data_IF_939028725578
#
_entry.id   IF_939028725578
#
_cell.length_a   1.000
_cell.length_b   1.000
_cell.length_c   1.000
_cell.angle_alpha   90.00
_cell.angle_beta   90.00
_cell.angle_gamma   90.00
#
_symmetry.space_group_name_H-M   'P 1'
#
loop_
_entity.id
_entity.type
_entity.pdbx_description
1 polymer ?
#
# COMPACT_ATOMS: atom_id res chain seq x y z
N UNK A 1 -12.54 12.04 -8.97
CA UNK A 1 -11.31 12.45 -9.87
C UNK A 1 -10.25 13.77 -9.12
N UNK A 2 -9.41 13.66 -8.53
CA UNK A 2 -8.57 14.67 -8.40
C UNK A 2 -7.65 14.75 -9.35
N UNK A 3 -7.20 16.15 -9.54
CA UNK A 3 -5.75 16.80 -10.60
C UNK A 3 -5.35 18.08 -9.10
N UNK A 4 -4.01 17.46 -9.22
CA UNK A 4 -3.39 18.23 -8.25
C UNK A 4 -2.09 19.13 -9.24
N UNK A 5 -1.82 20.13 -8.45
CA UNK A 5 -0.98 21.26 -9.33
C UNK A 5 0.20 21.47 -8.04
N UNK A 6 1.42 21.48 -8.54
CA UNK A 6 2.60 21.05 -7.69
C UNK A 6 2.62 20.89 -6.13
N UNK A 7 2.16 19.34 -6.18
CA UNK A 7 2.49 18.42 -4.99
C UNK A 7 3.49 17.43 -5.41
N UNK A 8 4.15 17.15 -4.73
CA UNK A 8 5.57 16.56 -4.87
C UNK A 8 5.66 15.42 -3.62
N UNK A 9 6.29 14.08 -3.50
CA UNK A 9 7.07 13.42 -2.62
C UNK A 9 8.41 13.98 -2.73
N UNK A 10 8.90 14.48 -1.53
CA UNK A 10 10.11 15.09 -1.81
C UNK A 10 11.51 14.01 -0.77
N UNK A 11 10.37 13.02 0.03
CA UNK A 11 11.54 13.03 0.93
C UNK A 11 10.77 11.04 1.29
N UNK A 12 11.23 10.16 1.34
CA UNK A 12 10.83 8.57 1.99
C UNK A 12 11.79 8.25 3.06
N UNK A 13 11.30 6.60 4.08
CA UNK A 13 12.08 6.00 4.32
C UNK A 13 10.87 4.93 4.72
N UNK A 14 12.16 3.71 4.35
CA UNK A 14 11.75 2.49 4.83
C UNK A 14 11.96 1.52 5.54
N UNK A 15 11.16 0.75 6.44
CA UNK A 15 11.77 -0.52 7.62
C UNK A 15 11.42 -1.49 6.84
N UNK A 16 12.07 -2.49 6.77
CA UNK A 16 11.60 -3.88 6.19
C UNK A 16 11.77 -4.99 7.40
N UNK A 17 10.89 -5.84 7.51
CA UNK A 17 10.93 -7.02 8.16
C UNK A 17 12.40 -8.35 7.85
N UNK A 18 12.52 -9.42 8.48
CA UNK A 18 13.41 -9.99 8.30
C UNK A 18 13.17 -11.07 6.86
N UNK A 19 11.95 -11.20 6.78
CA UNK A 19 11.69 -12.07 5.46
C UNK A 19 11.66 -11.17 4.00
N UNK A 20 11.52 -9.97 4.23
CA UNK A 20 11.43 -8.26 3.47
C UNK A 20 12.99 -8.63 3.14
N UNK A 21 13.75 -8.61 3.78
CA UNK A 21 15.52 -8.76 3.96
C UNK A 21 15.92 -9.74 2.99
N UNK A 22 15.59 -10.74 3.53
CA UNK A 22 16.29 -12.45 2.88
C UNK A 22 15.85 -12.37 1.66
N UNK A 23 14.36 -12.83 1.36
CA UNK A 23 13.27 -13.09 0.48
C UNK A 23 12.96 -12.19 -0.34
N UNK A 24 13.04 -10.99 -0.16
CA UNK A 24 12.52 -9.90 -1.01
C UNK A 24 13.13 -9.19 -2.03
N UNK A 25 12.55 -8.77 -2.83
CA UNK A 25 12.84 -8.22 -4.66
C UNK A 25 13.13 -6.89 -4.67
N UNK A 26 13.92 -6.43 -2.69
CA UNK A 26 13.91 -4.74 -2.70
C UNK A 26 15.41 -4.19 -2.86
N UNK A 27 15.29 -3.83 -3.44
CA UNK A 27 17.07 -3.05 -3.31
C UNK A 27 17.87 -2.00 -2.69
N UNK A 28 17.16 -1.12 -2.05
CA UNK A 28 17.24 0.06 -1.06
C UNK A 28 16.10 0.64 -0.27
N UNK A 29 16.16 -0.54 0.47
CA UNK A 29 15.56 -0.06 1.80
C UNK A 29 16.38 0.62 3.36
N UNK A 30 16.36 1.51 3.87
CA UNK A 30 16.73 2.58 5.01
C UNK A 30 17.04 1.91 5.88
N UNK A 31 16.23 0.73 6.32
CA UNK A 31 16.40 -0.18 7.61
C UNK A 31 15.94 -1.85 7.22
N UNK A 32 16.79 -2.58 7.50
CA UNK A 32 16.25 -3.44 7.29
C UNK A 32 16.72 -4.90 9.04
N UNK A 33 15.38 -5.58 9.54
CA UNK A 33 15.32 -5.86 10.87
C UNK A 33 15.89 -6.88 10.74
N UNK A 34 16.21 -7.41 12.09
CA UNK A 34 17.47 -8.52 12.31
C UNK A 34 16.67 -10.15 13.11
N UNK A 35 15.08 -9.21 13.51
CA UNK A 35 13.75 -10.19 13.95
C UNK A 35 12.61 -9.40 13.88
N UNK A 36 11.48 -10.60 14.06
CA UNK A 36 10.07 -9.71 14.06
C UNK A 36 10.01 -9.06 15.41
N UNK A 37 10.84 -9.32 16.30
CA UNK A 37 10.28 -8.12 17.63
C UNK A 37 11.34 -6.78 17.76
N UNK A 38 12.01 -6.84 16.70
CA UNK A 38 12.63 -5.21 16.83
C UNK A 38 13.28 -4.67 18.29
N UNK A 39 13.71 -6.22 19.18
CA UNK A 39 13.92 -5.59 20.42
C UNK A 39 12.79 -5.10 21.51
N UNK A 40 11.48 -5.20 20.72
CA UNK A 40 10.18 -5.34 21.35
C UNK A 40 9.44 -6.72 22.21
N UNK A 41 8.86 -6.25 22.84
CA UNK A 41 7.96 -7.97 24.08
C UNK A 41 6.88 -8.54 22.64
N UNK A 42 6.31 -7.71 21.87
CA UNK A 42 5.68 -8.42 21.46
C UNK A 42 5.42 -7.29 20.07
N UNK A 43 4.95 -8.23 18.54
CA UNK A 43 4.67 -7.78 17.19
C UNK A 43 4.15 -6.20 17.16
N UNK A 44 2.78 -6.48 17.91
CA UNK A 44 2.17 -4.76 18.04
C UNK A 44 3.43 -3.65 18.48
N UNK A 45 3.85 -4.06 19.25
CA UNK A 45 4.74 -2.82 19.30
C UNK A 45 6.27 -2.98 19.19
N UNK A 46 6.42 -3.66 17.94
CA UNK A 46 7.50 -3.86 16.90
C UNK A 46 6.94 -3.23 16.20
N UNK A 47 5.50 -3.10 15.40
CA UNK A 47 4.84 -2.23 14.96
C UNK A 47 5.01 -0.51 14.88
N UNK A 48 4.36 -0.39 16.20
CA UNK A 48 4.71 0.71 16.89
C UNK A 48 5.72 1.29 16.52
N UNK A 49 7.04 1.13 16.90
CA UNK A 49 8.05 1.23 16.99
C UNK A 49 9.28 1.57 15.76
N UNK A 50 8.28 0.54 14.57
CA UNK A 50 8.82 0.96 13.58
C UNK A 50 8.62 2.33 12.83
N UNK A 51 6.89 2.38 13.17
CA UNK A 51 6.10 3.63 12.67
C UNK A 51 7.40 5.34 13.42
N UNK A 52 7.33 5.23 14.58
CA UNK A 52 8.08 5.99 15.56
C UNK A 52 9.10 6.29 14.81
N UNK A 53 10.21 5.09 14.20
CA UNK A 53 11.53 5.18 13.68
C UNK A 53 11.54 5.78 12.22
N UNK A 54 10.15 5.71 11.34
CA UNK A 54 9.82 6.24 9.91
C UNK A 54 9.51 7.83 10.62
N UNK A 55 8.55 7.81 11.64
CA UNK A 55 7.98 9.75 11.52
C UNK A 55 9.43 10.18 12.38
N UNK A 56 10.36 9.76 12.69
CA UNK A 56 11.85 10.19 13.93
C UNK A 56 12.37 11.02 12.26
N UNK A 57 12.72 10.06 11.05
CA UNK A 57 13.19 10.37 10.31
C UNK A 57 12.97 12.08 9.47
N UNK A 58 11.75 12.01 9.43
CA UNK A 58 11.06 13.38 8.78
C UNK A 58 11.18 14.35 9.98
N UNK A 59 11.64 14.74 11.15
CA UNK A 59 11.26 15.22 11.98
C UNK A 59 12.40 16.31 12.10
N UNK A 60 13.17 16.66 10.85
CA UNK A 60 14.17 17.45 10.81
C UNK A 60 13.54 18.80 10.39
N UNK A 61 12.39 18.93 9.95
CA UNK A 61 11.48 19.75 9.72
C UNK A 61 10.35 20.07 10.67
N UNK A 62 9.38 20.89 10.43
CA UNK A 62 7.90 21.59 10.55
C UNK A 62 7.84 20.61 10.42
N UNK A 63 6.98 19.63 10.60
CA UNK A 63 5.82 18.42 10.44
C UNK A 63 3.84 19.74 10.45
N UNK A 64 3.27 20.08 9.92
CA UNK A 64 1.83 19.93 9.83
C UNK A 64 0.96 19.08 10.36
N UNK A 65 0.87 18.25 9.36
CA UNK A 65 0.13 16.81 9.86
C UNK A 65 1.09 15.40 9.81
N UNK A 66 0.11 14.81 10.61
CA UNK A 66 0.95 13.26 10.12
C UNK A 66 -0.15 13.04 9.92
N UNK A 67 -0.70 11.70 9.28
CA UNK A 67 -1.36 10.75 8.58
C UNK A 67 -0.55 9.56 8.39
N UNK A 68 -1.49 8.60 9.48
CA UNK A 68 -1.14 7.24 9.48
C UNK A 68 -2.01 5.94 9.31
N UNK A 69 -1.59 4.98 8.92
CA UNK A 69 -2.31 3.52 9.03
C UNK A 69 -1.71 2.82 8.96
N UNK A 70 -2.25 1.00 9.35
CA UNK A 70 -1.97 0.04 10.14
C UNK A 70 -3.29 -0.46 9.33
N UNK A 71 -2.69 -2.08 9.89
CA UNK A 71 -3.79 -3.30 9.69
C UNK A 71 -4.39 -3.97 11.04
N UNK A 72 -4.52 -2.69 12.24
CA UNK A 72 -4.85 -3.57 13.53
C UNK A 72 -5.74 -2.55 13.58
N UNK A 73 -6.81 -3.58 14.26
CA UNK A 73 -7.81 -2.56 14.73
C UNK A 73 -8.00 -1.86 15.75
N UNK A 74 -8.72 -0.36 15.29
CA UNK A 74 -9.15 0.76 14.90
C UNK A 74 -7.80 1.05 14.58
N UNK A 75 -6.65 0.62 14.15
CA UNK A 75 -5.32 1.49 13.67
C UNK A 75 -4.96 1.72 14.87
N UNK A 76 -4.43 0.99 15.92
CA UNK A 76 -4.16 1.23 17.81
C UNK A 76 -2.58 1.40 17.73
N UNK A 77 -1.92 0.91 16.45
CA UNK A 77 -0.35 0.89 15.91
C UNK A 77 -0.17 2.30 15.73
N UNK A 78 -1.00 2.74 14.69
CA UNK A 78 -0.91 4.36 14.54
C UNK A 78 -0.97 5.39 15.68
N UNK A 79 -2.15 4.60 15.89
CA UNK A 79 -2.50 5.73 17.30
C UNK A 79 -1.69 5.74 18.59
N UNK A 80 -1.02 4.92 19.11
CA UNK A 80 -0.05 4.56 19.86
C UNK A 80 1.16 5.43 19.18
N UNK A 81 1.54 5.03 17.93
CA UNK A 81 2.94 6.07 17.98
C UNK A 81 2.42 7.33 17.84
N UNK A 82 0.81 8.26 17.38
CA UNK A 82 0.67 9.54 17.42
C UNK A 82 0.77 9.77 19.22
N UNK A 83 0.21 9.17 20.03
CA UNK A 83 0.22 9.69 21.21
C UNK A 83 1.00 10.42 21.86
N UNK A 84 2.71 10.07 21.54
CA UNK A 84 3.77 10.37 21.68
C UNK A 84 4.27 11.74 21.33
N UNK A 85 3.05 12.26 20.45
CA UNK A 85 3.66 13.33 19.42
C UNK A 85 3.10 14.35 19.90
N UNK A 86 3.46 15.88 19.65
CA UNK A 86 2.80 16.79 19.47
C UNK A 86 2.45 17.32 18.26
N UNK A 87 1.71 16.55 17.22
CA UNK A 87 1.79 16.78 16.12
C UNK A 87 0.13 16.47 15.25
N UNK A 88 -0.72 17.37 14.99
CA UNK A 88 -1.85 17.05 14.74
C UNK A 88 -2.06 15.54 13.67
N UNK A 89 -2.92 14.84 14.25
CA UNK A 89 -3.09 13.49 13.42
C UNK A 89 -4.25 13.04 12.55
N UNK A 90 -4.20 12.43 11.78
CA UNK A 90 -5.09 12.09 11.24
C UNK A 90 -5.21 10.16 10.74
N UNK A 91 -6.07 9.38 11.37
CA UNK A 91 -5.82 8.00 10.32
C UNK A 91 -6.97 7.90 10.01
N UNK A 92 -6.08 6.93 8.58
CA UNK A 92 -7.06 6.49 7.26
C UNK A 92 -7.15 4.79 7.39
N UNK A 93 -7.97 4.27 7.05
CA UNK A 93 -8.37 2.72 7.05
C UNK A 93 -8.91 2.77 6.23
N UNK A 94 -8.25 1.73 4.88
CA UNK A 94 -8.47 1.31 3.60
C UNK A 94 -7.76 0.06 3.49
N UNK A 95 -7.64 -0.98 4.21
CA UNK A 95 -7.06 -2.06 4.46
C UNK A 95 -5.73 -1.87 3.64
N UNK A 96 -5.06 -2.97 2.33
CA UNK A 96 -3.81 -2.61 1.97
C UNK A 96 -3.74 -1.43 1.06
N UNK A 97 -5.14 -0.68 0.84
CA UNK A 97 -5.59 0.07 -0.36
C UNK A 97 -4.90 2.03 0.55
N UNK A 98 -4.98 1.59 2.08
CA UNK A 98 -4.42 2.41 2.35
C UNK A 98 -3.48 3.84 2.65
N UNK A 99 -1.72 3.21 1.87
CA UNK A 99 -1.59 3.87 1.10
C UNK A 99 -1.86 5.14 0.31
N UNK A 100 -2.39 4.85 -0.93
CA UNK A 100 -2.78 5.87 -2.04
C UNK A 100 -4.19 6.86 -1.03
N UNK A 101 -4.78 6.33 -0.36
CA UNK A 101 -5.92 6.90 0.57
C UNK A 101 -5.21 7.72 1.40
N UNK A 102 -4.23 7.92 2.12
CA UNK A 102 -3.72 8.80 2.46
C UNK A 102 -2.64 9.89 2.25
N UNK A 103 -1.82 9.53 1.01
CA UNK A 103 -1.55 10.39 0.16
C UNK A 103 -2.14 11.11 -0.20
N UNK A 104 -3.78 10.66 -0.70
CA UNK A 104 -5.07 11.74 -1.34
C UNK A 104 -4.78 12.66 -0.18
N UNK A 105 -5.09 12.10 0.65
CA UNK A 105 -5.39 13.02 2.42
C UNK A 105 -4.85 14.40 2.21
N UNK A 106 -3.29 13.98 2.50
CA UNK A 106 -2.46 14.73 3.08
C UNK A 106 -2.45 15.98 1.42
N UNK A 107 -2.62 14.92 0.04
CA UNK A 107 -1.85 16.15 -1.12
C UNK A 107 -3.68 17.13 -1.38
N UNK A 108 -4.14 16.55 -1.06
CA UNK A 108 -5.85 17.12 -0.85
C UNK A 108 -5.74 18.53 0.47
N UNK A 109 -5.30 18.38 1.27
CA UNK A 109 -5.00 18.98 2.16
C UNK A 109 -3.78 20.45 1.84
N UNK A 110 -2.84 19.95 1.08
CA UNK A 110 -1.71 20.83 1.53
C UNK A 110 -2.22 21.64 -0.39
N UNK A 111 -3.13 20.87 -1.40
CA UNK A 111 -4.04 21.57 -2.25
C UNK A 111 -4.96 22.65 -1.95
N UNK A 112 -5.37 22.57 -0.92
CA UNK A 112 -6.35 23.26 -0.24
C UNK A 112 -5.67 24.62 0.82
N UNK A 113 -4.35 24.69 0.72
CA UNK A 113 -3.32 25.16 1.62
C UNK A 113 -3.65 25.33 3.29
N UNK A 114 -4.24 24.18 3.69
CA UNK A 114 -4.75 23.87 5.14
C UNK A 114 -3.47 23.33 5.59
N UNK A 115 -2.57 22.97 5.00
CA UNK A 115 -1.03 22.60 5.48
C UNK A 115 -0.33 22.84 4.40
N UNK A 116 1.34 22.87 4.39
CA UNK A 116 2.44 23.19 3.97
C UNK A 116 3.19 21.81 3.58
N UNK A 117 3.28 20.69 4.72
CA UNK A 117 4.47 19.78 4.47
C UNK A 117 3.05 19.10 5.54
N UNK A 118 3.05 17.79 5.20
CA UNK A 118 2.60 16.60 5.15
C UNK A 118 3.67 15.16 5.48
N UNK A 119 3.29 14.42 6.71
CA UNK A 119 4.05 13.03 6.48
C UNK A 119 3.05 12.03 6.23
N UNK A 120 2.62 11.13 5.46
CA UNK A 120 1.87 9.96 5.67
C UNK A 120 2.79 8.61 6.14
N UNK A 121 2.07 7.94 6.65
CA UNK A 121 3.07 6.53 7.13
C UNK A 121 2.22 5.67 7.19
N UNK A 122 2.63 4.19 7.01
CA UNK A 122 2.33 2.86 6.99
C UNK A 122 2.63 1.81 7.26
N UNK A 123 2.11 0.56 7.95
CA UNK A 123 2.64 -0.30 9.04
C UNK A 123 2.22 -1.52 8.50
N UNK A 124 2.55 -2.46 8.43
CA UNK A 124 2.20 -3.82 8.95
C UNK A 124 3.19 -4.94 9.09
N UNK A 125 2.64 -5.85 10.17
CA UNK A 125 3.54 -6.88 10.59
C UNK A 125 2.95 -8.13 10.54
N UNK A 126 3.60 -9.23 9.78
CA UNK A 126 2.88 -10.38 9.61
C UNK A 126 2.03 -11.00 10.92
N UNK A 127 3.08 -11.29 11.66
CA UNK A 127 2.54 -12.13 12.90
C UNK A 127 1.70 -11.57 13.57
N UNK A 128 1.09 -9.70 14.14
CA UNK A 128 0.12 -9.34 14.44
C UNK A 128 -0.80 -9.72 13.36
N UNK A 129 -0.75 -9.28 12.16
CA UNK A 129 -1.65 -9.71 11.25
C UNK A 129 -2.34 -10.76 10.84
N UNK A 130 -2.20 -11.38 11.28
CA UNK A 130 -1.83 -13.36 11.12
C UNK A 130 -2.97 -13.54 12.44
N UNK A 131 -2.56 -12.95 13.12
CA UNK A 131 -3.59 -13.13 14.43
C UNK A 131 -4.58 -12.29 15.35
N UNK A 132 -4.66 -11.60 14.21
CA UNK A 132 -5.99 -10.55 14.37
C UNK A 132 -7.13 -11.13 13.34
N UNK A 133 -6.40 -10.99 11.99
CA UNK A 133 -7.30 -12.16 10.63
C UNK A 133 -7.24 -13.33 10.56
N UNK A 134 -6.91 -14.08 11.10
CA UNK A 134 -6.89 -15.35 11.13
C UNK A 134 -7.25 -16.09 12.04
N UNK A 135 -7.10 -15.67 13.15
CA UNK A 135 -7.27 -16.29 14.64
C UNK A 135 -8.52 -16.93 14.75
N UNK A 136 -8.95 -18.23 14.77
CA UNK A 136 -7.82 -19.58 15.70
C UNK A 136 -7.10 -20.22 14.70
N UNK A 137 -7.26 -19.67 13.44
CA UNK A 137 -6.35 -20.63 12.63
C UNK A 137 -4.76 -21.67 12.87
N UNK A 138 -4.55 -22.16 12.46
CA UNK A 138 -3.59 -22.57 13.33
C UNK A 138 -2.15 -22.56 13.45
N UNK A 139 -1.49 -22.12 13.88
CA UNK A 139 0.01 -22.21 13.99
C UNK A 139 0.33 -22.48 13.11
N UNK A 140 1.27 -22.69 12.20
CA UNK A 140 2.09 -23.53 11.32
C UNK A 140 0.77 -24.34 10.01
N UNK A 141 -0.38 -24.08 10.03
CA UNK A 141 -0.64 -24.92 9.20
C UNK A 141 -0.92 -24.23 7.88
N UNK A 142 -0.58 -25.21 7.09
CA UNK A 142 -0.15 -25.42 5.40
C UNK A 142 -0.89 -24.25 5.03
N UNK A 143 -0.56 -22.78 4.41
CA UNK A 143 -1.72 -21.83 3.53
C UNK A 143 -2.01 -22.17 1.52
N UNK A 144 -3.27 -22.42 1.84
CA UNK A 144 -3.16 -22.58 0.50
C UNK A 144 -2.27 -21.56 -0.80
N UNK A 145 -1.81 -22.22 -1.76
CA UNK A 145 -1.07 -21.39 -2.61
C UNK A 145 -1.86 -20.05 -3.02
N UNK A 146 -2.52 -20.05 -3.38
CA UNK A 146 -3.39 -18.54 -3.98
C UNK A 146 -3.73 -17.41 -2.83
N UNK A 147 -3.03 -18.05 -1.19
CA UNK A 147 -2.88 -16.93 -0.16
C UNK A 147 -1.73 -16.18 -0.48
N UNK A 148 -1.80 -14.68 0.48
CA UNK A 148 -0.79 -13.96 -0.12
C UNK A 148 -0.06 -13.93 1.61
N UNK A 149 1.19 -13.40 1.74
CA UNK A 149 1.74 -13.59 3.00
C UNK A 149 1.92 -11.85 3.27
N UNK A 150 1.65 -11.53 4.26
CA UNK A 150 1.48 -9.86 4.80
C UNK A 150 2.86 -9.68 5.23
N UNK A 151 3.19 -8.52 4.31
CA UNK A 151 4.34 -8.27 4.44
C UNK A 151 4.64 -7.49 5.82
N UNK A 152 6.16 -7.61 6.44
CA UNK A 152 6.19 -7.09 7.66
C UNK A 152 7.32 -6.04 7.20
N UNK A 153 7.07 -4.21 8.01
CA UNK A 153 7.66 -3.05 7.44
C UNK A 153 7.19 -1.96 7.72
N UNK A 154 7.19 -0.89 7.56
CA UNK A 154 6.69 0.67 8.10
C UNK A 154 7.56 1.57 6.54
N UNK A 155 6.51 2.50 6.19
CA UNK A 155 6.72 3.45 4.76
C UNK A 155 6.48 4.58 5.23
N UNK A 156 6.90 5.57 5.59
CA UNK A 156 6.55 7.09 5.62
C UNK A 156 7.58 7.96 4.15
N UNK A 157 6.17 8.63 3.82
CA UNK A 157 6.68 9.70 2.54
C UNK A 157 6.39 11.26 3.32
N UNK A 158 7.03 12.16 3.03
CA UNK A 158 6.74 13.47 3.15
C UNK A 158 6.36 14.26 1.84
N UNK A 159 5.50 14.77 1.94
CA UNK A 159 4.54 15.80 0.98
C UNK A 159 4.67 16.81 0.78
N UNK A 160 4.89 17.98 0.20
CA UNK A 160 4.75 19.15 0.11
C UNK A 160 4.29 19.93 -1.14
N UNK A 161 4.39 21.07 -1.30
CA UNK A 161 3.84 22.09 -2.22
C UNK A 161 4.85 22.90 -3.50
N UNK A 162 6.15 22.41 -3.40
CA UNK A 162 7.65 23.22 -3.35
C UNK A 162 8.05 22.95 -4.76
N UNK A 163 8.51 21.34 -4.22
CA UNK A 163 9.94 20.60 -4.79
C UNK A 163 9.79 19.35 -4.33
N UNK A 164 10.10 18.28 -4.94
CA UNK A 164 10.25 17.09 -4.65
C UNK A 164 10.96 16.13 -5.95
N UNK A 165 10.93 14.69 -5.90
CA UNK A 165 11.85 14.16 -6.60
C UNK A 165 10.32 13.02 -7.26
N UNK A 166 9.41 13.32 -6.68
CA UNK A 166 7.96 12.32 -7.52
C UNK A 166 6.89 13.31 -7.22
N UNK A 167 6.68 13.84 -8.52
CA UNK A 167 5.05 14.78 -8.93
C UNK A 167 4.12 14.01 -8.10
N UNK A 168 3.13 14.20 -7.73
CA UNK A 168 1.39 13.57 -8.04
C UNK A 168 1.03 14.54 -8.50
N UNK A 169 0.26 14.05 -10.14
CA UNK A 169 -0.25 14.25 -11.14
C UNK A 169 -1.82 14.27 -10.70
N UNK A 170 -2.34 13.44 -10.50
CA UNK A 170 -3.64 12.97 -10.67
C UNK A 170 -4.16 11.79 -9.41
N UNK A 171 -5.23 11.79 -9.06
CA UNK A 171 -5.91 10.58 -8.19
C UNK A 171 -7.58 10.40 -8.23
N UNK A 172 -7.95 9.31 -8.47
CA UNK A 172 -9.23 8.82 -8.15
C UNK A 172 -9.47 7.79 -7.12
N UNK A 173 -10.42 7.72 -6.65
CA UNK A 173 -10.84 7.64 -5.46
C UNK A 173 -11.79 6.49 -6.04
N UNK A 174 -11.87 4.99 -5.73
CA UNK A 174 -12.78 4.06 -6.17
C UNK A 174 -13.91 4.03 -5.29
N UNK A 175 -14.41 3.10 -5.87
CA UNK A 175 -15.97 2.45 -5.27
C UNK A 175 -15.35 1.19 -4.47
N UNK A 176 -15.95 0.87 -3.60
CA UNK A 176 -15.82 -0.45 -2.83
C UNK A 176 -16.95 -1.42 -3.97
N UNK A 177 -16.67 -2.89 -4.26
CA UNK A 177 -17.02 -3.25 -4.58
C UNK A 177 -16.91 -4.89 -3.97
N UNK A 178 -18.02 -5.82 -4.45
CA UNK A 178 -18.20 -7.24 -3.70
C UNK A 178 -17.77 -7.91 -5.22
N UNK A 179 -16.92 -9.09 -4.51
CA UNK A 179 -17.03 -10.21 -5.62
C UNK A 179 -17.47 -11.09 -5.30
N UNK A 180 -18.56 -11.13 -4.78
CA UNK A 180 -18.98 -12.14 -3.74
C UNK A 180 -17.74 -13.53 -3.44
N UNK A 181 -16.84 -13.20 -3.11
CA UNK A 181 -15.70 -14.05 -2.26
C UNK A 181 -15.75 -14.12 -1.31
N UNK A 182 -16.00 -15.23 -1.02
CA UNK A 182 -16.00 -15.78 0.65
C UNK A 182 -14.29 -16.59 1.47
N UNK A 183 -14.03 -16.63 0.42
CA UNK A 183 -12.50 -17.17 0.70
C UNK A 183 -11.48 -16.23 1.19
N UNK A 184 -11.86 -16.12 2.68
CA UNK A 184 -10.19 -15.11 3.08
C UNK A 184 -8.98 -15.37 2.75
N UNK A 185 -8.40 -16.62 2.08
CA UNK A 185 -6.97 -17.06 1.34
C UNK A 185 -7.09 -16.83 0.16
N UNK A 186 -8.11 -16.12 -0.73
CA UNK A 186 -8.18 -15.58 -2.07
C UNK A 186 -8.32 -13.75 -1.96
N UNK A 187 -7.73 -13.57 -1.31
CA UNK A 187 -7.61 -11.83 -1.68
C UNK A 187 -7.46 -11.24 -3.00
N UNK A 188 -6.69 -11.73 -3.37
CA UNK A 188 -6.22 -11.15 -4.84
C UNK A 188 -7.38 -11.58 -5.88
N UNK A 189 -8.33 -12.17 -5.73
CA UNK A 189 -9.02 -12.51 -6.33
C UNK A 189 -9.98 -11.67 -5.92
N UNK A 190 -10.59 -11.49 -4.69
CA UNK A 190 -11.79 -10.61 -4.12
C UNK A 190 -10.79 -9.21 -4.45
N UNK A 191 -9.88 -8.47 -4.64
CA UNK A 191 -9.16 -7.42 -4.84
C UNK A 191 -9.28 -7.47 -6.93
N UNK A 192 -9.23 -7.77 -6.91
CA UNK A 192 -9.19 -7.86 -8.59
C UNK A 192 -10.01 -6.77 -9.63
N UNK A 193 -11.31 -7.28 -8.72
CA UNK A 193 -13.04 -6.32 -9.57
C UNK A 193 -12.60 -4.82 -9.11
N UNK A 194 -12.03 -4.56 -7.99
CA UNK A 194 -12.18 -2.52 -7.95
C UNK A 194 -11.25 -2.17 -8.27
N UNK A 195 -9.80 -3.22 -8.48
CA UNK A 195 -8.67 -2.67 -9.37
C UNK A 195 -8.76 -2.14 -10.95
N UNK A 196 -9.67 -3.63 -11.61
CA UNK A 196 -9.99 -3.02 -12.81
C UNK A 196 -11.22 -2.19 -12.90
N UNK A 197 -12.39 -1.81 -11.94
CA UNK A 197 -13.20 -0.90 -12.07
C UNK A 197 -12.72 0.69 -11.48
N UNK A 198 -12.11 0.69 -10.68
CA UNK A 198 -10.91 1.83 -10.74
C UNK A 198 -10.01 2.33 -11.67
N UNK A 199 -9.58 1.34 -12.32
CA UNK A 199 -8.65 1.44 -13.52
C UNK A 199 -9.12 1.83 -14.52
N UNK A 200 -10.58 1.39 -15.08
CA UNK A 200 -11.01 2.33 -16.13
C UNK A 200 -11.95 3.34 -15.76
N UNK A 201 -12.39 3.63 -14.68
CA UNK A 201 -12.56 4.86 -14.00
C UNK A 201 -11.46 6.09 -14.15
N UNK A 202 -10.23 5.72 -14.12
CA UNK A 202 -9.12 6.55 -13.56
C UNK A 202 -8.89 7.13 -15.19
N UNK A 203 -8.61 5.70 -16.09
CA UNK A 203 -8.10 6.58 -17.30
C UNK A 203 -9.50 7.24 -18.15
N UNK A 204 -10.53 6.92 -18.17
CA UNK A 204 -11.85 7.80 -18.75
C UNK A 204 -11.85 9.10 -18.32
N UNK A 205 -11.93 9.34 -16.38
CA UNK A 205 -11.67 10.68 -16.06
C UNK A 205 -10.37 11.51 -16.49
N UNK A 206 -9.01 10.28 -17.04
CA UNK A 206 -8.04 11.23 -16.75
C UNK A 206 -8.63 11.53 -18.42
N UNK A 207 -8.64 11.22 -19.24
CA UNK A 207 -9.10 11.37 -20.82
C UNK A 207 -7.79 10.03 -21.48
N UNK A 208 -6.84 9.15 -20.72
CA UNK A 208 -6.24 8.73 -21.09
C UNK A 208 -6.17 7.37 -21.52
N UNK A 209 -5.06 6.76 -22.15
CA UNK A 209 -5.19 5.27 -21.95
C UNK A 209 -3.96 4.39 -21.41
N UNK A 210 -3.92 3.38 -21.35
CA UNK A 210 -2.81 2.39 -20.88
C UNK A 210 -1.61 2.49 -20.86
N UNK A 211 -1.20 2.87 -22.51
CA UNK A 211 0.10 3.84 -23.22
C UNK A 211 0.54 4.78 -22.54
N UNK A 212 -0.05 5.91 -21.97
CA UNK A 212 0.10 6.69 -21.47
C UNK A 212 1.13 6.87 -20.72
N UNK A 213 1.53 5.50 -19.81
CA UNK A 213 2.11 4.65 -18.81
C UNK A 213 3.27 4.56 -18.76
N UNK A 214 3.97 4.77 -17.98
CA UNK A 214 5.69 3.92 -18.62
C UNK A 214 5.37 2.44 -17.95
N UNK A 215 4.19 2.78 -16.46
CA UNK A 215 4.16 1.35 -15.50
C UNK A 215 2.68 1.65 -14.91
N UNK A 216 2.30 0.72 -15.51
CA UNK A 216 0.62 0.26 -14.26
C UNK A 216 1.12 -0.45 -13.04
N UNK A 217 0.79 -0.48 -12.02
CA UNK A 217 1.54 -1.27 -10.87
C UNK A 217 0.44 -1.04 -10.07
N UNK A 218 -0.15 -2.50 -9.54
CA UNK A 218 -0.94 -3.19 -8.62
C UNK A 218 -0.50 -3.01 -7.22
N UNK A 219 -1.06 -3.23 -6.55
CA UNK A 219 -0.45 -3.55 -4.79
C UNK A 219 -0.34 -4.50 -4.68
N UNK A 220 -1.11 -5.53 -4.14
CA UNK A 220 -1.23 -6.52 -3.34
C UNK A 220 -1.97 -7.90 -4.11
N UNK A 221 -2.43 -7.95 -5.55
CA UNK A 221 -3.38 -8.65 -6.42
C UNK A 221 -2.53 -10.50 -6.41
N UNK A 222 -1.41 -10.65 -6.60
CA UNK A 222 -0.67 -11.47 -5.99
C UNK A 222 -0.78 -12.07 -7.24
N UNK A 223 0.17 -13.27 -7.36
CA UNK A 223 -0.11 -14.36 -8.72
C UNK A 223 -1.69 -14.42 -9.46
N UNK A 224 -2.65 -14.82 -8.31
CA UNK A 224 -4.07 -15.08 -8.61
C UNK A 224 -5.02 -13.58 -9.07
N UNK A 225 -4.83 -12.77 -8.57
CA UNK A 225 -5.74 -11.52 -8.53
C UNK A 225 -5.11 -10.67 -10.04
N UNK A 226 -3.45 -10.64 -10.17
CA UNK A 226 -3.01 -10.26 -10.63
C UNK A 226 -3.43 -11.00 -12.74
N UNK A 227 -3.61 -12.36 -12.57
CA UNK A 227 -4.26 -13.08 -13.09
C UNK A 227 -5.17 -12.63 -13.84
N UNK A 228 -6.20 -12.12 -12.81
CA UNK A 228 -7.67 -12.53 -13.39
C UNK A 228 -7.57 -10.54 -13.72
N UNK A 229 -7.35 -9.84 -13.46
CA UNK A 229 -7.07 -8.56 -13.60
C UNK A 229 -5.90 -7.95 -15.20
N UNK A 230 -5.51 -8.59 -15.71
CA UNK A 230 -4.66 -8.85 -17.11
C UNK A 230 -6.21 -9.68 -17.52
N UNK A 231 -6.68 -10.61 -17.54
CA UNK A 231 -7.55 -11.10 -18.41
C UNK A 231 -8.46 -10.42 -18.89
N UNK A 232 -9.36 -10.64 -17.97
CA UNK A 232 -10.50 -9.26 -18.27
C UNK A 232 -9.98 -8.08 -18.78
N UNK A 233 -9.05 -7.06 -18.51
CA UNK A 233 -8.66 -6.35 -19.59
C UNK A 233 -8.18 -6.29 -20.70
N UNK A 234 -6.97 -7.04 -20.44
CA UNK A 234 -6.63 -8.02 -22.50
C UNK A 234 -7.84 -8.27 -23.08
N UNK A 235 -8.91 -9.43 -22.45
CA UNK A 235 -10.23 -9.48 -23.17
C UNK A 235 -11.43 -8.14 -23.09
N UNK A 236 -11.16 -7.03 -23.27
CA UNK A 236 -11.55 -5.97 -23.33
C UNK A 236 -10.51 -4.99 -24.20
N UNK A 237 -9.49 -5.65 -24.87
CA UNK A 237 -8.48 -4.78 -25.91
C UNK A 237 -7.37 -3.62 -25.44
N UNK A 238 -7.22 -3.77 -23.76
CA UNK A 238 -6.30 -3.11 -23.09
C UNK A 238 -5.07 -3.89 -23.29
N UNK A 239 -3.88 -3.27 -23.71
CA UNK A 239 -2.47 -4.01 -23.63
C UNK A 239 -1.47 -3.74 -22.67
N UNK A 240 -1.88 -4.35 -22.00
CA UNK A 240 -1.17 -4.51 -20.00
C UNK A 240 0.41 -4.94 -20.07
N UNK A 241 1.33 -4.71 -21.84
CA UNK A 241 2.99 -4.85 -21.13
C UNK A 241 3.72 -4.52 -20.65
N UNK A 242 2.71 -3.15 -20.16
CA UNK A 242 3.90 -2.22 -19.28
C UNK A 242 2.98 -2.40 -17.43
N UNK A 243 2.33 -3.44 -17.36
CA UNK A 243 1.82 -4.03 -16.17
C UNK A 243 2.51 -4.42 -15.19
N UNK A 244 2.74 -4.11 -13.98
CA UNK A 244 3.02 -5.23 -13.17
C UNK A 244 2.56 -5.18 -11.82
N UNK A 245 2.23 -6.14 -10.68
CA UNK A 245 1.63 -6.31 -9.29
C UNK A 245 3.03 -6.28 -8.44
N UNK A 246 2.89 -5.24 -7.28
CA UNK A 246 4.17 -5.20 -6.50
C UNK A 246 3.71 -6.33 -5.83
N UNK A 247 2.68 -6.90 -5.24
CA UNK A 247 3.07 -7.88 -4.14
C UNK A 247 3.07 -9.24 -5.07
N UNK A 248 2.84 -9.87 -6.43
CA UNK A 248 3.45 -10.61 -7.48
C UNK A 248 4.94 -10.94 -7.61
N UNK A 249 5.51 -9.83 -7.15
CA UNK A 249 6.75 -9.44 -7.43
C UNK A 249 8.00 -9.34 -6.58
N UNK A 250 7.09 -9.30 -5.53
CA UNK A 250 7.91 -8.39 -3.79
C UNK A 250 8.66 -9.58 -3.26
N UNK A 251 9.03 -11.01 -3.47
CA UNK A 251 9.67 -12.09 -3.48
C UNK A 251 10.70 -12.61 -4.16
N UNK A 252 11.79 -12.94 -4.66
CA UNK A 252 12.43 -13.89 -4.95
C UNK A 252 11.90 -15.15 -5.41
N UNK A 253 11.57 -16.02 -4.67
CA UNK A 253 11.18 -16.96 -4.58
C UNK A 253 9.67 -17.32 -3.61
N UNK A 254 8.71 -17.89 -4.33
CA UNK A 254 7.35 -17.72 -3.20
C UNK A 254 6.34 -19.01 -3.32
N UNK A 255 6.06 -19.97 -2.13
CA UNK A 255 5.02 -20.53 -2.02
C UNK A 255 3.90 -20.01 -2.14
N UNK A 256 3.27 -19.43 -2.05
CA UNK A 256 1.99 -18.38 -2.22
C UNK A 256 1.83 -17.63 -3.33
N UNK A 257 0.47 -16.61 -3.17
CA UNK A 257 0.59 -15.82 -4.40
C UNK A 257 1.27 -14.29 -4.37
N UNK A 258 1.92 -14.33 -3.11
CA UNK A 258 2.80 -13.07 -3.30
C UNK A 258 2.50 -12.23 -2.26
N UNK A 259 3.18 -11.14 -1.87
CA UNK A 259 3.13 -10.29 -0.35
C UNK A 259 1.92 -9.44 -0.50
N UNK A 260 1.20 -9.03 0.57
CA UNK A 260 0.09 -8.13 1.07
C UNK A 260 0.63 -7.43 1.84
N UNK A 261 -0.75 -6.53 1.92
CA UNK A 261 -0.46 -5.25 3.20
C UNK A 261 0.08 -3.78 2.69
N UNK A 262 -0.63 -2.98 3.73
CA UNK A 262 -0.78 -1.87 3.35
C UNK A 262 0.42 -1.06 2.73
N UNK A 263 1.91 -1.72 2.98
CA UNK A 263 3.16 -1.70 3.03
C UNK A 263 3.50 -2.19 1.43
N UNK A 264 3.21 -3.42 0.55
CA UNK A 264 3.91 -4.09 -0.56
C UNK A 264 4.34 -3.26 -1.21
N UNK A 265 3.21 -2.50 -1.68
CA UNK A 265 3.03 -1.17 -3.00
C UNK A 265 3.84 -0.36 -2.74
N UNK A 266 4.32 0.54 -1.16
CA UNK A 266 4.93 1.52 -0.76
C UNK A 266 6.76 0.98 -0.77
N UNK A 267 6.53 -0.16 -0.19
CA UNK A 267 8.30 -1.01 -0.59
C UNK A 267 8.73 -1.16 -1.63
N UNK A 268 7.74 -1.76 -2.52
CA UNK A 268 8.46 -1.96 -4.09
C UNK A 268 8.78 -0.98 -4.48
N UNK A 269 7.41 -0.05 -4.94
CA UNK A 269 7.72 1.31 -5.10
C UNK A 269 8.88 2.18 -5.04
N UNK A 270 9.06 2.46 -3.87
CA UNK A 270 10.41 2.95 -3.23
C UNK A 270 11.33 2.30 -3.35
N UNK A 271 11.89 1.20 -2.94
CA UNK A 271 12.91 0.22 -2.76
C UNK A 271 13.21 -0.59 -4.20
N UNK A 272 12.43 -0.56 -5.31
CA UNK A 272 12.67 -1.14 -6.26
C UNK A 272 12.45 -0.10 -8.06
N UNK A 273 11.32 0.23 -7.95
CA UNK A 273 10.72 0.68 -9.32
C UNK A 273 10.96 1.97 -9.57
N UNK A 274 11.06 3.11 -8.73
CA UNK A 274 11.69 4.63 -8.83
C UNK A 274 13.05 4.45 -9.28
N UNK A 275 13.55 3.63 -9.02
CA UNK A 275 15.73 3.60 -9.45
C UNK A 275 15.35 3.03 -10.99
N UNK A 276 14.60 2.64 -10.97
CA UNK A 276 14.53 2.48 -13.31
C UNK A 276 13.95 2.89 -13.43
N UNK A 277 15.34 3.53 -14.84
CA UNK A 277 15.10 4.81 -15.42
C UNK A 277 14.47 4.52 -16.78
N UNK A 278 13.52 3.56 -17.21
CA UNK A 278 12.60 3.16 -17.89
C UNK A 278 11.00 4.00 -17.25
N UNK A 279 10.92 3.52 -15.97
CA UNK A 279 9.88 4.06 -15.28
C UNK A 279 9.57 5.86 -15.00
N UNK A 280 9.15 6.59 -15.54
CA UNK A 280 8.98 8.35 -15.52
C UNK A 280 7.22 8.68 -14.81
N UNK A 281 6.56 7.96 -15.59
CA UNK A 281 5.20 8.12 -15.74
C UNK A 281 4.34 6.88 -14.91
N UNK A 282 3.78 6.36 -13.79
CA UNK A 282 3.80 6.08 -13.06
C UNK A 282 1.89 5.88 -12.58
N UNK A 283 1.42 5.44 -12.96
CA UNK A 283 0.07 4.58 -12.26
C UNK A 283 -0.18 3.49 -11.26
N UNK A 284 -0.69 3.72 -9.81
CA UNK A 284 -0.45 3.39 -8.86
C UNK A 284 -1.77 3.02 -8.29
N UNK A 285 -2.38 1.41 -8.41
CA UNK A 285 -3.40 1.03 -7.84
C UNK A 285 -3.57 0.41 -6.45
N UNK A 286 -3.40 0.95 -5.74
CA UNK A 286 -3.53 0.64 -4.30
C UNK A 286 -4.84 -0.50 -3.80
N UNK A 287 -4.98 -1.56 -3.92
CA UNK A 287 -5.72 -2.51 -3.95
C UNK A 287 -5.98 -2.88 -2.35
N UNK A 288 -7.18 -2.87 -1.70
CA UNK A 288 -7.80 -3.48 -0.16
C UNK A 288 -8.38 -4.36 -0.31
N UNK A 289 -8.50 -5.36 0.61
CA UNK A 289 -9.22 -6.38 1.23
C UNK A 289 -10.01 -5.94 2.21
N UNK A 290 -11.57 -5.49 2.06
CA UNK A 290 -12.07 -5.59 3.37
C UNK A 290 -12.35 -6.48 4.37
N UNK A 291 -11.32 -7.39 4.58
CA UNK A 291 -11.24 -8.66 5.38
C UNK A 291 -12.07 -8.29 6.60
N UNK A 292 -13.02 -9.06 7.31
CA UNK A 292 -13.10 -8.55 8.53
C UNK A 292 -13.61 -10.23 9.41
N UNK A 293 -12.79 -10.99 10.07
CA UNK A 293 -12.75 -12.23 10.74
C UNK A 293 -14.69 -12.73 11.36
N UNK A 294 -14.94 -11.47 11.80
CA UNK A 294 -16.54 -11.54 12.16
C UNK A 294 -17.57 -11.76 11.21
N UNK A 295 -17.03 -10.63 10.09
CA UNK A 295 -18.27 -11.42 8.76
C UNK A 295 -18.09 -12.70 8.02
N UNK A 296 -16.50 -12.82 8.20
CA UNK A 296 -16.15 -13.79 7.36
C UNK A 296 -16.88 -15.29 8.15
N UNK A 297 -16.49 -15.17 9.27
CA UNK A 297 -17.33 -16.62 10.01
C UNK A 297 -19.04 -16.56 9.92
N UNK A 298 -19.33 -15.47 9.72
CA UNK A 298 -20.81 -15.47 9.30
C UNK A 298 -21.41 -15.64 7.80
N UNK A 299 -20.06 -16.09 7.03
CA UNK A 299 -19.98 -16.18 5.57
C UNK A 299 -20.44 -15.14 4.87
N UNK A 300 -20.25 -14.14 5.23
CA UNK A 300 -20.51 -12.70 4.23
C UNK A 300 -19.62 -12.77 3.16
N UNK A 301 -19.49 -12.30 2.12
CA UNK A 301 -18.60 -11.57 0.84
C UNK A 301 -17.57 -11.05 1.94
N UNK A 302 -16.42 -10.80 1.31
CA UNK A 302 -15.53 -9.94 1.40
C UNK A 302 -15.50 -8.61 0.27
N UNK A 303 -15.92 -7.73 0.63
CA UNK A 303 -15.57 -6.35 -0.30
C UNK A 303 -14.36 -5.62 -0.50
N UNK A 304 -13.88 -5.13 -1.57
CA UNK A 304 -12.49 -4.87 -2.01
C UNK A 304 -12.75 -3.23 -2.13
N UNK A 305 -11.46 -2.57 -2.18
CA UNK A 305 -11.38 -1.27 -2.62
C UNK A 305 -10.24 -0.84 -3.38
N UNK A 306 -10.17 0.08 -3.86
CA UNK A 306 -9.17 0.13 -4.82
C UNK A 306 -9.00 1.66 -5.14
N UNK A 307 -8.13 2.30 -5.22
CA UNK A 307 -7.35 3.88 -5.35
C UNK A 307 -6.48 4.13 -6.14
N UNK A 308 -6.67 4.92 -7.19
CA UNK A 308 -5.94 5.05 -8.50
C UNK A 308 -4.84 6.23 -7.85
N UNK A 309 -3.89 6.78 -8.48
CA UNK A 309 -2.80 7.78 -8.23
C UNK A 309 -1.61 7.72 -8.73
N UNK A 310 -1.51 8.65 -10.09
CA UNK A 310 -1.16 9.13 -10.89
C UNK A 310 0.06 10.01 -10.86
N UNK A 311 1.58 9.20 -10.78
CA UNK A 311 2.74 10.08 -10.39
C UNK A 311 3.56 10.25 -11.64
N UNK A 312 4.67 11.20 -11.78
CA UNK A 312 5.82 11.37 -12.53
C UNK A 312 6.84 11.49 -11.50
N UNK A 313 7.94 10.83 -12.18
CA UNK A 313 9.56 10.67 -11.17
C UNK A 313 10.15 11.97 -12.00
N UNK A 314 10.41 12.80 -10.69
CA UNK A 314 11.59 13.98 -11.52
C UNK A 314 12.86 13.47 -11.54
N UNK A 315 13.28 13.97 -12.76
CA UNK A 315 15.06 13.29 -12.95
C UNK A 315 15.63 14.24 -13.04
#
# INVERSE_FOLDING_TARGET
>A
MFNYKNIYIDDWYSIIGPKEKNDGNLKKYNLGLSDYYFNEKTFEKAEVKMQKFVLNHFKTEKIDVVCASDLMDQMIVSNLMAEEEDIPFLGVYNACASFVSGVISIANMIQSKGVKNGVYITSSHNLSAEKQFRFPIEYGAVKPKRSTFTATGAVGVKLNNNAGKIRIVSATLGKVKDSFVKDAFNMGGVMAISAIDTFREHLKNAKKTEKDYDLILTGDLGACGSKIFKKILEGEGYNLKNYMDAGENFYKIIDCSGASGPVALPLYLFDNVIYNKKYKKILLLATGSLHSPLLVNQKISIPSVTHALEIEVER
#
